data_IF_231191983177
#
_entry.id   IF_231191983177
#
_cell.length_a   1.000
_cell.length_b   1.000
_cell.length_c   1.000
_cell.angle_alpha   90.00
_cell.angle_beta   90.00
_cell.angle_gamma   90.00
#
_symmetry.space_group_name_H-M   'P 1'
#
loop_
_entity.id
_entity.type
_entity.pdbx_description
1 polymer ?
#
# COMPACT_ATOMS: atom_id res chain seq x y z
N UNK A 1 -22.85 -10.10 3.82
CA UNK A 1 -21.71 -10.43 3.21
C UNK A 1 -22.42 -11.76 2.91
N UNK A 2 -22.54 -12.80 3.75
CA UNK A 2 -22.90 -14.37 3.09
C UNK A 2 -24.37 -14.35 3.09
N UNK A 3 -25.40 -13.28 3.40
CA UNK A 3 -26.40 -13.77 2.91
C UNK A 3 -26.65 -13.09 1.56
N UNK A 4 -25.94 -12.34 0.84
CA UNK A 4 -26.11 -11.93 -0.45
C UNK A 4 -25.42 -12.90 -1.17
N UNK A 5 -24.27 -13.82 -0.62
CA UNK A 5 -23.42 -14.81 -1.35
C UNK A 5 -24.50 -16.02 -1.76
N UNK A 6 -25.54 -15.81 -0.97
CA UNK A 6 -26.56 -17.03 -1.34
C UNK A 6 -27.57 -16.59 -2.55
N UNK A 7 -27.57 -15.51 -2.92
CA UNK A 7 -28.85 -15.11 -4.05
C UNK A 7 -27.71 -14.37 -4.92
N UNK A 8 -26.45 -14.21 -5.41
CA UNK A 8 -25.52 -13.86 -6.22
C UNK A 8 -24.65 -14.38 -6.07
N UNK A 9 -23.87 -14.40 -7.18
CA UNK A 9 -22.69 -14.72 -7.75
C UNK A 9 -21.53 -13.28 -6.72
N UNK A 10 -20.87 -13.58 -6.26
CA UNK A 10 -19.96 -12.79 -5.26
C UNK A 10 -18.73 -13.24 -5.31
N UNK A 11 -17.28 -12.09 -5.34
CA UNK A 11 -16.00 -12.22 -5.03
C UNK A 11 -15.50 -11.16 -4.15
N UNK A 12 -15.08 -11.37 -3.50
CA UNK A 12 -14.34 -10.51 -2.31
C UNK A 12 -13.12 -9.94 -2.65
N UNK A 13 -12.67 -9.15 -3.15
CA UNK A 13 -11.24 -8.25 -3.28
C UNK A 13 -10.27 -7.96 -2.17
N UNK A 14 -9.21 -8.30 -1.55
CA UNK A 14 -8.59 -7.51 -0.75
C UNK A 14 -9.38 -7.90 0.79
N UNK A 15 -9.73 -9.16 0.80
CA UNK A 15 -9.86 -9.68 2.22
C UNK A 15 -8.91 -10.42 2.78
N UNK A 16 -8.76 -10.47 3.84
CA UNK A 16 -7.87 -11.03 4.57
C UNK A 16 -8.24 -12.54 5.40
N UNK A 17 -9.37 -12.65 5.62
CA UNK A 17 -10.43 -13.62 6.28
C UNK A 17 -10.27 -14.58 5.35
N UNK A 18 -10.04 -15.89 5.62
CA UNK A 18 -10.30 -17.41 4.54
C UNK A 18 -11.82 -17.21 4.44
N UNK A 19 -12.44 -17.04 3.84
CA UNK A 19 -13.82 -17.10 3.17
C UNK A 19 -14.18 -18.72 3.41
N UNK A 20 -14.97 -19.35 3.67
CA UNK A 20 -15.14 -20.92 3.55
C UNK A 20 -16.51 -20.54 2.47
N UNK A 21 -17.11 -19.81 2.20
CA UNK A 21 -18.33 -19.88 1.44
C UNK A 21 -18.47 -18.53 0.32
N UNK A 22 -17.27 -18.11 -0.14
CA UNK A 22 -17.22 -16.61 -0.98
C UNK A 22 -15.93 -16.70 -1.34
N UNK A 23 -16.04 -16.64 -2.88
CA UNK A 23 -14.81 -16.53 -3.61
C UNK A 23 -14.25 -15.68 -3.28
N UNK A 24 -12.77 -15.16 -3.43
CA UNK A 24 -11.56 -14.43 -2.67
C UNK A 24 -10.81 -14.09 -3.63
N UNK A 25 -10.32 -13.02 -3.41
CA UNK A 25 -8.77 -12.71 -4.01
C UNK A 25 -7.99 -11.90 -3.14
N UNK A 26 -7.11 -12.61 -2.41
CA UNK A 26 -6.74 -12.04 -1.25
C UNK A 26 -4.92 -11.27 -1.79
N UNK A 27 -4.62 -10.44 -0.85
CA UNK A 27 -3.24 -10.20 -0.54
C UNK A 27 -3.05 -10.25 0.82
N UNK A 28 -2.06 -10.49 1.75
CA UNK A 28 -1.57 -9.73 2.36
C UNK A 28 -0.41 -8.66 2.72
N UNK A 29 -1.59 -7.60 3.62
CA UNK A 29 -0.71 -6.17 3.58
C UNK A 29 0.52 -6.31 4.70
N UNK A 30 0.09 -7.14 5.29
CA UNK A 30 1.63 -7.19 6.27
C UNK A 30 3.07 -7.79 5.50
N UNK A 31 3.01 -8.47 4.49
CA UNK A 31 3.86 -8.95 3.74
C UNK A 31 4.56 -7.52 3.07
N UNK A 32 3.06 -6.67 2.36
CA UNK A 32 3.65 -5.33 1.89
C UNK A 32 4.25 -4.60 2.75
N UNK A 33 3.93 -4.31 3.75
CA UNK A 33 4.37 -2.97 4.62
C UNK A 33 6.23 -3.75 4.58
N UNK A 34 6.50 -4.88 5.53
CA UNK A 34 7.10 -5.93 5.57
C UNK A 34 8.34 -5.69 4.48
N UNK A 35 8.19 -6.10 2.87
CA UNK A 35 8.77 -5.62 2.10
C UNK A 35 8.98 -4.30 1.62
N UNK A 36 8.74 -3.08 1.96
CA UNK A 36 8.97 -1.90 2.18
C UNK A 36 9.80 -1.50 2.80
N UNK A 37 9.57 -1.99 4.01
CA UNK A 37 10.46 -1.67 5.58
C UNK A 37 11.93 -2.61 4.83
N UNK A 38 12.15 -3.72 4.88
CA UNK A 38 13.13 -4.51 4.18
C UNK A 38 14.27 -3.82 3.28
N UNK A 39 13.41 -3.15 2.01
CA UNK A 39 13.89 -2.61 1.04
C UNK A 39 14.78 -1.47 1.28
N UNK A 40 13.99 -0.41 2.44
CA UNK A 40 15.04 0.96 3.13
C UNK A 40 15.95 0.43 3.87
N UNK A 41 15.60 -0.75 4.46
CA UNK A 41 16.86 -1.11 5.34
C UNK A 41 18.15 -1.12 5.15
N UNK A 42 18.08 -2.42 3.76
CA UNK A 42 18.84 -2.91 2.65
C UNK A 42 19.77 -1.76 2.26
N UNK A 43 19.17 -0.90 2.07
CA UNK A 43 19.77 0.63 1.62
C UNK A 43 20.39 0.98 2.72
N UNK A 44 20.03 0.93 3.92
CA UNK A 44 21.01 1.63 4.63
C UNK A 44 20.25 2.34 5.91
N UNK A 45 18.76 2.37 5.73
CA UNK A 45 18.00 3.53 6.53
C UNK A 45 17.57 3.22 7.17
N UNK A 46 17.20 3.99 8.38
CA UNK A 46 17.54 3.52 10.07
C UNK A 46 16.46 4.34 10.34
N UNK A 47 16.30 5.78 10.20
CA UNK A 47 15.25 6.70 10.84
C UNK A 47 14.77 7.26 9.39
N UNK A 48 13.16 6.88 9.52
CA UNK A 48 12.34 6.65 8.75
C UNK A 48 11.04 7.06 8.90
N UNK A 49 10.24 7.85 8.13
CA UNK A 49 8.74 8.04 8.28
C UNK A 49 8.18 7.03 7.38
N UNK A 50 6.74 6.84 8.30
CA UNK A 50 5.21 6.32 7.02
C UNK A 50 4.48 7.26 7.42
N UNK A 51 3.99 7.96 6.00
CA UNK A 51 2.43 8.39 6.29
C UNK A 51 1.46 7.72 5.56
N UNK A 52 0.22 7.97 6.38
CA UNK A 52 -1.15 7.62 5.91
C UNK A 52 -1.91 7.83 6.19
N UNK A 53 -3.19 7.53 5.53
CA UNK A 53 -4.81 7.90 5.96
C UNK A 53 -5.24 7.32 7.22
N UNK A 54 -5.89 8.11 8.12
CA UNK A 54 -6.65 7.99 9.32
C UNK A 54 -6.48 6.39 9.58
N UNK A 55 -6.37 5.55 10.55
CA UNK A 55 -5.94 4.51 10.86
C UNK A 55 -7.37 3.78 11.99
N UNK A 56 -8.58 3.51 10.67
CA UNK A 56 -9.54 3.21 11.71
C UNK A 56 -9.76 1.93 11.82
N UNK A 57 -10.65 1.72 12.59
CA UNK A 57 -10.64 -0.45 12.57
C UNK A 57 -11.85 -0.40 11.43
N UNK A 58 -12.35 0.21 10.20
CA UNK A 58 -12.98 -0.15 9.21
C UNK A 58 -11.74 -0.14 8.46
N UNK A 59 -10.43 0.18 8.43
CA UNK A 59 -9.48 0.20 7.33
C UNK A 59 -8.14 -0.67 7.61
N UNK A 60 -8.97 -1.76 8.64
CA UNK A 60 -7.56 -2.36 8.83
C UNK A 60 -6.92 -2.89 8.21
N UNK A 61 -6.84 -3.27 6.95
CA UNK A 61 -5.50 -3.42 5.82
C UNK A 61 -4.56 -2.55 6.04
N UNK A 62 -4.74 -1.20 5.76
CA UNK A 62 -3.96 -0.13 6.36
C UNK A 62 -3.31 -0.45 7.73
N UNK A 63 -3.53 -0.48 8.48
CA UNK A 63 -3.23 -0.91 10.49
C UNK A 63 -2.09 -2.19 9.57
N UNK A 64 -2.79 -3.10 8.98
CA UNK A 64 -1.53 -4.19 8.20
C UNK A 64 -0.15 -3.90 7.96
N UNK A 65 -0.89 -3.12 6.79
CA UNK A 65 0.91 -2.40 5.77
C UNK A 65 2.01 -1.83 6.78
N UNK A 66 0.71 -0.66 7.99
CA UNK A 66 2.20 0.14 8.67
C UNK A 66 2.36 -0.93 9.54
N UNK A 67 1.75 -2.01 10.24
CA UNK A 67 1.92 -3.09 11.71
C UNK A 67 3.65 -4.05 10.76
N UNK A 68 3.07 -4.22 9.44
CA UNK A 68 3.88 -4.76 8.66
C UNK A 68 5.36 -4.08 8.87
N UNK A 69 5.65 -3.27 8.17
CA UNK A 69 6.67 -1.92 8.07
C UNK A 69 7.58 -1.42 9.68
N UNK A 70 6.53 -1.70 10.64
CA UNK A 70 7.41 -1.28 11.83
C UNK A 70 8.02 -2.56 12.58
N UNK A 71 7.18 -3.55 12.28
CA UNK A 71 7.46 -4.75 12.84
C UNK A 71 8.80 -5.43 12.06
N UNK A 72 9.13 -5.51 10.97
CA UNK A 72 10.67 -5.19 10.09
C UNK A 72 11.45 -4.87 10.55
N UNK A 73 11.08 -3.27 11.35
CA UNK A 73 12.22 -2.43 11.65
C UNK A 73 12.71 -2.82 12.94
N UNK A 74 11.24 -3.39 14.05
CA UNK A 74 11.70 -3.68 15.48
C UNK A 74 12.49 -5.07 15.47
N UNK A 75 12.37 -6.01 14.30
CA UNK A 75 13.49 -7.04 14.56
C UNK A 75 15.03 -6.65 14.43
N UNK A 76 15.09 -5.19 14.13
CA UNK A 76 16.55 -5.09 13.74
C UNK A 76 16.97 -4.27 14.84
N UNK A 77 16.00 -3.51 15.81
CA UNK A 77 15.89 -3.37 17.38
C UNK A 77 15.69 -1.73 16.92
N UNK A 78 14.87 -1.05 15.88
CA UNK A 78 15.10 0.19 15.13
C UNK A 78 13.35 0.83 15.53
N UNK A 79 12.42 0.31 16.06
CA UNK A 79 11.56 0.34 16.30
C UNK A 79 11.31 1.76 16.45
N UNK A 80 11.89 2.89 17.92
CA UNK A 80 11.59 4.06 17.86
C UNK A 80 12.11 5.13 16.95
N UNK A 81 12.62 4.55 15.93
CA UNK A 81 13.54 5.18 14.88
C UNK A 81 12.24 5.16 13.34
N UNK A 82 11.14 4.53 13.66
CA UNK A 82 9.89 4.98 12.36
C UNK A 82 8.64 5.25 13.37
N UNK A 83 8.72 6.54 12.39
CA UNK A 83 7.68 7.88 12.84
C UNK A 83 6.50 7.49 11.70
N UNK A 84 5.68 7.02 12.75
CA UNK A 84 4.22 7.14 11.89
C UNK A 84 3.47 8.27 11.90
N UNK A 85 3.23 8.84 10.80
CA UNK A 85 2.60 10.20 10.30
C UNK A 85 1.54 9.67 9.61
N UNK A 86 0.48 9.43 10.96
CA UNK A 86 -1.50 9.60 10.22
C UNK A 86 -2.06 10.66 10.02
N UNK A 87 -2.98 10.64 8.88
CA UNK A 87 -3.82 11.83 8.98
C UNK A 87 -4.83 11.90 9.92
N UNK A 88 -5.55 12.99 10.42
CA UNK A 88 -6.56 13.25 11.04
C UNK A 88 -8.19 12.72 9.95
N UNK A 89 -9.05 11.83 11.13
CA UNK A 89 -10.12 11.46 10.27
C UNK A 89 -11.02 12.76 9.72
N UNK A 90 -10.32 13.91 10.51
CA UNK A 90 -11.69 15.40 10.17
C UNK A 90 -11.19 15.89 8.27
N UNK A 91 -10.16 15.48 8.46
CA UNK A 91 -9.13 16.04 7.27
C UNK A 91 -9.41 15.20 5.97
N UNK A 92 -9.60 13.45 6.44
CA UNK A 92 -10.32 12.54 5.33
C UNK A 92 -11.46 13.25 4.94
N UNK A 93 -12.52 14.31 5.60
CA UNK A 93 -13.78 14.21 5.17
C UNK A 93 -13.64 16.04 4.24
N UNK A 94 -12.86 16.42 4.58
CA UNK A 94 -12.71 17.44 4.13
C UNK A 94 -12.45 17.92 2.55
N UNK A 95 -11.48 16.88 2.12
CA UNK A 95 -10.46 16.63 0.84
C UNK A 95 -11.73 15.97 0.07
N UNK A 96 -11.92 16.62 -1.41
CA UNK A 96 -12.49 16.11 -2.62
C UNK A 96 -11.70 14.53 -2.82
N UNK A 97 -12.82 13.35 -2.93
CA UNK A 97 -12.18 12.09 -3.16
C UNK A 97 -11.24 12.01 -4.03
N UNK A 98 -10.98 12.82 -4.93
CA UNK A 98 -10.43 11.87 -6.56
C UNK A 98 -8.51 12.76 -6.07
N UNK A 99 -8.66 13.35 -5.05
CA UNK A 99 -7.11 14.34 -4.70
C UNK A 99 -6.56 14.03 -3.26
N UNK A 100 -7.21 13.08 -2.17
CA UNK A 100 -7.45 13.37 -1.27
C UNK A 100 -6.12 12.36 -0.39
N UNK A 101 -5.41 11.43 -1.48
CA UNK A 101 -4.35 10.81 -1.02
C UNK A 101 -3.62 11.17 -0.83
N UNK A 102 -2.85 11.93 -2.41
CA UNK A 102 -2.22 13.07 -3.06
C UNK A 102 -2.30 13.98 -1.88
N UNK A 103 -3.02 14.67 -1.62
CA UNK A 103 -2.87 16.09 -0.94
C UNK A 103 -2.38 15.70 0.79
N UNK A 104 -3.11 14.69 1.17
CA UNK A 104 -2.43 14.35 2.29
C UNK A 104 -1.22 13.71 2.34
N UNK A 105 -0.87 13.32 1.83
CA UNK A 105 0.67 12.91 1.20
C UNK A 105 1.56 14.02 1.50
N UNK A 106 1.06 15.19 1.01
CA UNK A 106 1.57 16.46 0.73
C UNK A 106 1.91 17.18 1.85
N UNK A 107 0.68 17.33 2.68
CA UNK A 107 0.24 18.17 3.78
C UNK A 107 1.14 17.39 5.11
N UNK A 108 1.26 15.53 5.05
CA UNK A 108 1.80 15.11 6.05
C UNK A 108 3.31 15.12 6.17
N UNK A 109 3.54 15.30 4.89
CA UNK A 109 5.33 15.40 4.62
C UNK A 109 5.91 16.88 5.17
N UNK A 110 5.11 18.03 4.44
CA UNK A 110 5.35 19.55 4.92
C UNK A 110 5.33 19.52 7.02
N UNK A 111 4.11 18.83 6.99
CA UNK A 111 4.10 19.22 8.78
C UNK A 111 5.74 17.73 9.00
N UNK A 112 5.78 17.09 8.59
CA UNK A 112 7.09 16.21 9.31
C UNK A 112 8.43 16.74 9.12
N UNK A 113 8.22 17.88 7.85
CA UNK A 113 9.54 18.86 7.73
C UNK A 113 9.26 19.96 9.12
N UNK A 114 8.45 20.55 8.97
CA UNK A 114 7.75 21.74 10.05
C UNK A 114 8.48 21.34 11.21
N UNK A 115 8.23 20.42 11.42
CA UNK A 115 7.95 19.30 13.03
C UNK A 115 9.69 19.18 13.26
N UNK A 116 10.63 19.21 12.39
CA UNK A 116 12.00 19.43 12.40
C UNK A 116 12.00 17.89 12.29
N UNK A 117 11.96 17.13 12.04
CA UNK A 117 11.96 15.27 12.16
C UNK A 117 12.84 14.95 11.39
N UNK A 118 13.94 14.26 11.93
CA UNK A 118 14.61 13.54 11.20
C UNK A 118 14.32 12.62 10.80
N UNK A 119 14.19 12.41 9.09
CA UNK A 119 14.47 11.04 8.32
C UNK A 119 15.21 10.67 7.11
N UNK A 120 15.57 9.74 6.32
CA UNK A 120 16.31 9.34 5.42
C UNK A 120 15.60 9.04 4.28
N UNK A 121 14.19 8.55 4.88
CA UNK A 121 13.60 7.91 3.81
C UNK A 121 11.80 8.11 4.33
N UNK A 122 10.92 8.00 3.18
CA UNK A 122 9.21 8.29 3.51
C UNK A 122 8.99 7.02 2.75
N UNK A 123 7.69 6.30 3.93
CA UNK A 123 7.26 4.94 3.25
C UNK A 123 5.54 5.80 3.09
N UNK A 124 5.41 6.09 1.83
CA UNK A 124 3.91 5.81 1.34
C UNK A 124 2.92 5.23 1.82
N UNK A 125 1.66 5.09 1.90
CA UNK A 125 0.75 4.03 2.41
C UNK A 125 -0.01 3.53 1.34
N UNK A 126 0.46 4.08 -0.12
CA UNK A 126 0.18 4.01 -1.10
C UNK A 126 1.03 4.87 -2.25
N UNK A 127 0.80 4.97 -3.85
CA UNK A 127 1.46 5.33 -4.55
C UNK A 127 1.34 6.98 -4.58
N UNK A 128 -0.34 7.07 -4.42
CA UNK A 128 -0.56 8.57 -4.59
C UNK A 128 -0.03 9.56 -3.04
N UNK A 129 -0.21 9.06 -2.38
CA UNK A 129 0.57 9.33 -1.28
C UNK A 129 1.97 10.01 -1.17
N UNK A 130 2.65 8.14 -1.93
CA UNK A 130 4.10 9.06 -2.56
C UNK A 130 4.58 9.94 -3.04
N UNK A 131 3.46 9.84 -4.00
CA UNK A 131 3.65 11.34 -5.06
C UNK A 131 3.95 12.78 -4.50
N UNK A 132 2.60 12.71 -3.57
CA UNK A 132 2.53 13.86 -2.79
C UNK A 132 3.66 14.25 -1.69
N UNK A 133 4.26 13.06 -1.36
CA UNK A 133 5.45 13.31 -0.37
C UNK A 133 6.78 13.58 -1.27
N UNK A 134 6.89 13.27 -2.64
CA UNK A 134 7.63 13.84 -3.74
C UNK A 134 7.55 15.32 -3.92
N UNK A 135 6.50 15.97 -4.03
CA UNK A 135 5.99 17.35 -4.45
C UNK A 135 6.72 18.25 -2.96
N UNK A 136 6.15 17.76 -2.04
CA UNK A 136 6.41 18.29 -0.64
C UNK A 136 7.95 18.33 -0.56
N UNK A 137 8.64 17.31 -0.70
CA UNK A 137 9.75 17.30 -0.65
C UNK A 137 11.07 18.25 -1.48
N UNK A 138 10.29 18.35 -3.14
CA UNK A 138 10.84 19.07 -4.06
C UNK A 138 10.51 20.58 -4.00
N UNK A 139 8.94 21.21 -3.44
CA UNK A 139 8.93 22.75 -2.78
C UNK A 139 9.72 22.81 -1.35
N UNK A 140 10.25 22.22 -0.78
CA UNK A 140 10.92 21.95 0.33
C UNK A 140 12.67 22.28 -0.30
N UNK A 141 12.88 21.99 -1.76
CA UNK A 141 14.62 21.36 -2.15
C UNK A 141 15.45 20.71 -1.34
N UNK A 142 14.48 19.48 -1.28
CA UNK A 142 15.16 18.25 -0.49
C UNK A 142 15.30 16.85 -2.05
N UNK A 143 16.19 17.05 -2.11
CA UNK A 143 16.56 15.70 -3.25
C UNK A 143 15.93 14.58 -3.37
N UNK A 144 15.50 14.10 -4.03
CA UNK A 144 15.16 12.70 -4.06
C UNK A 144 15.95 11.87 -5.11
N UNK A 145 16.41 10.56 -4.73
CA UNK A 145 16.73 9.71 -3.35
C UNK A 145 18.05 10.34 -2.38
N UNK A 146 18.51 11.63 -3.27
CA UNK A 146 19.70 12.00 -2.74
C UNK A 146 19.76 12.19 -1.33
N UNK A 147 19.16 13.01 -0.55
CA UNK A 147 18.48 13.63 0.36
C UNK A 147 17.74 12.66 1.73
N UNK A 148 16.41 12.05 0.90
CA UNK A 148 15.44 11.67 1.34
C UNK A 148 14.90 10.71 -0.05
N UNK A 149 14.94 9.04 0.76
CA UNK A 149 14.71 7.50 -0.29
C UNK A 149 12.55 7.97 -0.17
N UNK A 150 11.99 7.69 -1.07
CA UNK A 150 10.38 7.64 -1.53
C UNK A 150 10.14 6.36 -1.77
N UNK A 151 9.45 5.51 -0.56
CA UNK A 151 8.59 4.13 -1.75
C UNK A 151 6.99 4.49 -1.66
N UNK A 152 6.48 3.67 -2.17
CA UNK A 152 4.81 4.03 -2.69
C UNK A 152 4.72 2.58 -2.60
N UNK A 153 3.13 2.11 -2.54
CA UNK A 153 2.78 1.08 -3.22
C UNK A 153 1.44 0.79 -4.01
N UNK A 154 0.99 -0.17 -5.02
CA UNK A 154 -0.15 0.15 -5.58
C UNK A 154 0.48 -0.14 -6.95
N UNK A 155 2.04 0.24 -7.54
CA UNK A 155 2.40 0.42 -8.93
C UNK A 155 1.53 1.17 -9.79
N UNK A 156 0.31 2.14 -9.87
CA UNK A 156 -0.24 2.68 -10.46
C UNK A 156 0.49 3.42 -11.44
N UNK A 157 -0.05 3.61 -12.66
CA UNK A 157 0.27 4.49 -14.24
C UNK A 157 1.07 5.08 -13.92
N UNK A 158 1.09 6.26 -12.81
CA UNK A 158 1.34 7.49 -12.68
C UNK A 158 2.96 7.74 -11.80
N UNK A 159 3.71 6.26 -11.22
CA UNK A 159 4.33 5.63 -10.67
C UNK A 159 5.24 5.38 -11.58
N UNK A 160 5.13 4.53 -12.89
CA UNK A 160 5.90 4.28 -13.77
C UNK A 160 6.36 5.70 -15.02
N UNK A 161 5.84 6.72 -14.60
CA UNK A 161 5.92 8.03 -15.58
C UNK A 161 7.47 8.64 -15.45
N UNK A 162 8.40 8.67 -16.53
CA UNK A 162 9.90 8.74 -15.98
C UNK A 162 10.06 10.01 -15.31
N UNK A 163 9.21 11.12 -15.20
CA UNK A 163 9.87 12.37 -14.74
C UNK A 163 9.51 11.85 -12.69
N UNK A 164 8.61 10.90 -12.42
CA UNK A 164 8.20 10.35 -11.18
C UNK A 164 9.41 9.27 -10.84
N UNK A 165 9.15 8.18 -11.82
CA UNK A 165 10.09 6.65 -11.09
C UNK A 165 9.98 6.49 -9.51
N UNK A 166 8.58 6.55 -9.39
CA UNK A 166 8.49 5.85 -8.17
C UNK A 166 9.05 4.50 -7.83
N UNK A 167 10.06 3.89 -6.48
CA UNK A 167 9.97 2.75 -6.54
C UNK A 167 8.49 2.64 -5.59
N UNK A 168 7.89 1.21 -5.80
CA UNK A 168 6.38 0.58 -5.22
C UNK A 168 6.48 -0.81 -5.05
N UNK A 169 5.52 -1.15 -4.39
CA UNK A 169 5.24 -1.97 -4.51
C UNK A 169 4.09 -2.75 -5.21
N UNK A 170 4.37 -3.37 -6.28
CA UNK A 170 3.06 -4.39 -7.11
C UNK A 170 1.93 -5.38 -6.29
N UNK A 171 1.29 -5.05 -6.14
CA UNK A 171 0.45 -5.92 -5.65
C UNK A 171 -1.10 -6.22 -6.59
N UNK A 172 -0.27 -6.30 -8.00
CA UNK A 172 -0.88 -6.53 -8.90
C UNK A 172 -2.87 -6.36 -8.95
N UNK A 173 -2.91 -4.72 -8.60
CA UNK A 173 -4.34 -4.21 -8.68
C UNK A 173 -5.36 -5.06 -10.13
N UNK A 174 -4.81 -4.22 -11.09
CA UNK A 174 -5.36 -4.68 -12.52
C UNK A 174 -5.94 -6.43 -12.92
N UNK A 175 -4.89 -7.61 -12.11
CA UNK A 175 -5.01 -8.29 -12.43
C UNK A 175 -6.08 -9.38 -11.36
N UNK A 176 -6.34 -8.43 -9.85
CA UNK A 176 -7.16 -8.91 -9.06
C UNK A 176 -8.36 -8.87 -9.94
N UNK A 177 -8.63 -7.17 -10.21
CA UNK A 177 -9.89 -6.87 -10.98
C UNK A 177 -10.19 -7.58 -12.41
N UNK A 178 -9.55 -8.11 -13.37
CA UNK A 178 -9.60 -8.86 -14.65
C UNK A 178 -9.87 -10.48 -13.78
N UNK A 179 -9.12 -11.18 -12.97
CA UNK A 179 -9.65 -12.15 -12.38
C UNK A 179 -10.98 -12.25 -11.49
N UNK A 180 -11.48 -11.21 -10.89
CA UNK A 180 -12.50 -11.18 -10.00
C UNK A 180 -13.64 -11.19 -11.68
N UNK A 181 -13.51 -10.62 -12.15
CA UNK A 181 -14.44 -10.64 -13.41
C UNK A 181 -14.73 -11.86 -13.79
N UNK A 182 -13.10 -12.48 -14.69
CA UNK A 182 -13.68 -14.20 -14.70
C UNK A 182 -14.28 -15.04 -13.48
N UNK A 183 -13.72 -14.86 -12.41
CA UNK A 183 -15.00 -15.78 -11.28
C UNK A 183 -15.92 -15.42 -11.79
N UNK A 184 -16.36 -14.45 -11.57
CA UNK A 184 -17.69 -14.05 -11.49
C UNK A 184 -18.62 -14.50 -13.05
N UNK A 185 -18.09 -14.32 -13.78
CA UNK A 185 -18.35 -15.02 -15.41
C UNK A 185 -18.49 -16.51 -15.12
N UNK A 186 -17.39 -17.22 -14.19
CA UNK A 186 -17.85 -18.37 -14.52
C UNK A 186 -18.82 -19.03 -13.45
N UNK A 187 -18.76 -18.56 -12.58
CA UNK A 187 -19.92 -18.48 -11.18
C UNK A 187 -21.73 -18.00 -11.94
N UNK A 188 -21.96 -17.43 -12.78
CA UNK A 188 -22.97 -17.43 -13.40
C UNK A 188 -23.28 -18.34 -14.44
N UNK A 189 -22.31 -18.66 -15.20
CA UNK A 189 -22.52 -20.13 -15.85
C UNK A 189 -22.63 -21.20 -14.96
N UNK A 190 -22.10 -21.52 -13.73
CA UNK A 190 -22.06 -22.60 -13.24
C UNK A 190 -23.41 -22.90 -12.30
N UNK A 191 -23.79 -21.48 -11.95
CA UNK A 191 -25.37 -21.33 -11.56
C UNK A 191 -26.50 -21.44 -12.57
N UNK A 192 -26.01 -21.25 -13.78
CA UNK A 192 -27.42 -21.42 -14.97
C UNK A 192 -27.14 -23.19 -15.38
N UNK A 193 -25.82 -24.10 -14.90
CA UNK A 193 -25.53 -25.47 -15.34
C UNK A 193 -25.72 -26.19 -13.99
N UNK A 194 -26.06 -25.51 -12.67
CA UNK A 194 -26.38 -26.17 -11.80
C UNK A 194 -28.31 -27.07 -11.68
N UNK A 195 -29.17 -25.53 -12.60
CA UNK A 195 -30.32 -25.59 -12.65
C UNK A 195 -30.42 -27.12 -13.72
N UNK A 196 -29.70 -27.16 -14.20
CA UNK A 196 -29.45 -28.49 -15.79
C UNK A 196 -28.69 -29.79 -15.08
N UNK A 197 -27.28 -29.35 -14.33
CA UNK A 197 -27.28 -30.91 -14.44
C UNK A 197 -26.57 -30.30 -12.77
N UNK A 198 -26.37 -31.25 -11.57
CA UNK A 198 -26.42 -31.44 -10.22
C UNK A 198 -24.29 -31.53 -10.10
N UNK A 199 -23.89 -30.44 -11.16
CA UNK A 199 -22.26 -30.14 -10.98
C UNK A 199 -22.30 -29.20 -9.56
N UNK A 200 -20.77 -29.95 -8.72
CA UNK A 200 -20.24 -28.97 -7.77
C UNK A 200 -19.76 -27.88 -7.85
N UNK A 201 -20.24 -26.83 -6.90
CA UNK A 201 -19.87 -25.58 -7.36
C UNK A 201 -18.58 -25.25 -6.66
N UNK A 202 -17.96 -24.88 -7.30
CA UNK A 202 -16.56 -24.57 -7.03
C UNK A 202 -15.82 -23.47 -6.22
N UNK A 203 -15.47 -23.12 -5.28
CA UNK A 203 -14.64 -22.18 -4.37
C UNK A 203 -13.19 -22.20 -5.33
N UNK A 204 -13.22 -20.44 -5.12
CA UNK A 204 -11.75 -19.86 -5.80
C UNK A 204 -11.30 -19.10 -4.55
N UNK A 205 -9.63 -19.08 -4.34
CA UNK A 205 -9.24 -18.35 -3.18
C UNK A 205 -7.78 -18.29 -3.83
N UNK A 206 -7.84 -16.84 -4.40
CA UNK A 206 -6.41 -16.78 -5.21
C UNK A 206 -5.83 -15.73 -4.49
N UNK A 207 -4.48 -16.00 -3.69
CA UNK A 207 -3.59 -14.97 -3.28
C UNK A 207 -2.19 -14.92 -4.33
N UNK A 208 -2.52 -13.07 -3.98
CA UNK A 208 -0.88 -12.90 -4.73
C UNK A 208 0.33 -12.05 -3.89
N UNK A 209 1.47 -12.99 -4.43
CA UNK A 209 2.24 -12.24 -3.77
C UNK A 209 3.37 -10.98 -4.35
N UNK A 210 3.15 -10.10 -3.58
CA UNK A 210 3.58 -9.14 -3.97
C UNK A 210 5.05 -9.01 -4.67
N UNK A 211 5.27 -7.75 -5.28
CA UNK A 211 7.12 -7.53 -6.01
C UNK A 211 7.16 -6.14 -5.68
N UNK A 212 8.15 -6.01 -5.05
CA UNK A 212 9.19 -4.76 -5.04
C UNK A 212 9.12 -4.68 -6.87
N UNK A 213 9.14 -3.22 -7.16
CA UNK A 213 9.52 -2.52 -8.36
C UNK A 213 10.33 -1.35 -8.02
N UNK A 214 11.83 -1.52 -8.19
CA UNK A 214 12.77 -0.77 -7.72
C UNK A 214 12.81 0.60 -8.69
N UNK A 215 12.61 1.56 -8.87
CA UNK A 215 12.79 2.41 -9.60
C UNK A 215 14.29 3.67 -8.92
N UNK A 216 13.55 4.77 -9.21
CA UNK A 216 15.08 6.36 -8.92
C UNK A 216 14.43 6.58 -7.91
N UNK A 217 13.68 6.72 -7.21
CA UNK A 217 12.85 7.66 -5.74
C UNK A 217 13.77 6.90 -4.80
N UNK A 218 14.68 5.77 -4.77
CA UNK A 218 15.10 5.38 -3.32
C UNK A 218 16.38 4.63 -3.79
N UNK A 219 17.61 5.33 -2.93
CA UNK A 219 18.85 5.02 -2.95
C UNK A 219 19.36 4.92 -1.73
N UNK A 220 20.61 4.24 -1.54
CA UNK A 220 21.70 3.94 -0.18
C UNK A 220 21.65 5.16 0.83
N UNK A 221 21.85 5.21 1.94
CA UNK A 221 21.76 6.39 2.64
C UNK A 221 23.07 7.35 2.27
N UNK A 222 23.15 8.33 2.50
CA UNK A 222 24.33 9.05 2.78
C UNK A 222 24.68 9.00 4.34
N UNK A 223 26.44 8.12 4.30
CA UNK A 223 26.54 8.57 5.84
C UNK A 223 27.29 10.38 5.57
N UNK A 224 26.75 10.58 6.44
CA UNK A 224 27.27 12.31 6.99
C UNK A 224 28.93 12.03 7.06
N UNK A 225 29.50 12.19 5.91
CA UNK A 225 30.64 12.68 6.70
C UNK A 225 30.48 13.84 7.54
N UNK A 226 31.75 12.74 8.70
CA UNK A 226 31.98 13.94 9.86
C UNK A 226 32.79 14.76 9.03
N UNK A 227 32.56 16.15 9.47
CA UNK A 227 33.62 17.05 9.16
C UNK A 227 34.36 17.65 10.58
#
# INVERSE_FOLDING_TARGET
>A
VEELAQTIPLVIISNKEKTTTIDAINQDNTVVGRMMARHLLDLGHRDVAFITPPLTRRQWQRTKRVNGFVKEFEKEGLKDHVIIKAADEAIDMQIPRMDSEYSMGYKLTMELLDEGREFTAIAGQNDMMAIGALDALHEARIHVPKDVSVIGCDNIFYSGIRKISLTTIDHFVALKGRDACDIILRKIDEQYRFLTDSAPVSLYNIEYTPKLIARRTTGYVRTKKNN
#
